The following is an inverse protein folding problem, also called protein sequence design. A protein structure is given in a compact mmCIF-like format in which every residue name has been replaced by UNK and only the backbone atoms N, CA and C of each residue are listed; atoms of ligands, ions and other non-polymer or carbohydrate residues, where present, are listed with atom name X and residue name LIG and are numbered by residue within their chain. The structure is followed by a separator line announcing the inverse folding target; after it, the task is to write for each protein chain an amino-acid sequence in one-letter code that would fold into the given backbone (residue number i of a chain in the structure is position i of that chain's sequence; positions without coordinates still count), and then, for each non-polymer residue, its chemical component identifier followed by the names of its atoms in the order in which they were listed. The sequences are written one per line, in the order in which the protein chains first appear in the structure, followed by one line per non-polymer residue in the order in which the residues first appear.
data_IF_204643978557
#
_entry.id   IF_204643978557
#
_cell.length_a   1.000
_cell.length_b   1.000
_cell.length_c   1.000
_cell.angle_alpha   90.00
_cell.angle_beta   90.00
_cell.angle_gamma   90.00
#
_symmetry.space_group_name_H-M   'P 1'
#
loop_
_entity.id
_entity.type
_entity.pdbx_description
1 polymer ?
#
# COMPACT_ATOMS: atom_id res chain seq x y z
N UNK A 1 3.60 1.88 -2.66
CA UNK A 1 4.80 1.70 -2.02
C UNK A 1 6.13 2.12 -2.81
N UNK A 2 7.03 2.73 -2.42
CA UNK A 2 8.29 2.73 -3.58
C UNK A 2 8.63 1.30 -3.73
N UNK A 3 8.32 0.16 -3.37
CA UNK A 3 9.03 -0.96 -3.52
C UNK A 3 8.16 -1.73 -4.49
N UNK A 4 6.79 -1.38 -4.92
CA UNK A 4 6.11 -1.74 -5.85
C UNK A 4 6.67 -0.76 -7.19
N UNK A 5 7.06 0.53 -7.23
CA UNK A 5 7.37 1.03 -7.83
C UNK A 5 8.77 0.31 -8.88
N UNK A 6 9.91 0.42 -7.67
CA UNK A 6 11.03 -0.59 -8.10
C UNK A 6 11.17 -1.75 -8.79
N UNK A 7 10.12 -2.55 -8.35
CA UNK A 7 9.41 -3.64 -8.86
C UNK A 7 8.80 -4.24 -10.12
N UNK A 8 7.98 -2.80 -10.52
CA UNK A 8 7.35 -2.91 -11.75
C UNK A 8 8.06 -2.75 -12.61
N UNK A 9 9.47 -1.24 -12.52
CA UNK A 9 10.35 -1.24 -12.93
C UNK A 9 11.44 -2.64 -13.16
N UNK A 10 11.29 -3.08 -12.73
CA UNK A 10 12.54 -4.20 -12.76
C UNK A 10 12.09 -5.47 -13.48
N UNK A 11 10.86 -5.79 -13.56
CA UNK A 11 10.18 -6.79 -13.94
C UNK A 11 10.02 -6.62 -15.30
N UNK A 12 9.61 -5.22 -15.87
CA UNK A 12 9.31 -4.58 -17.07
C UNK A 12 10.42 -4.68 -17.53
N UNK A 13 11.83 -4.83 -17.10
CA UNK A 13 13.08 -5.27 -18.02
C UNK A 13 13.39 -6.41 -18.38
N UNK A 14 13.22 -6.91 -17.22
CA UNK A 14 13.75 -8.45 -16.79
C UNK A 14 12.75 -9.54 -18.07
N UNK A 15 11.63 -9.06 -18.17
CA UNK A 15 10.65 -9.61 -19.14
C UNK A 15 10.99 -9.85 -20.32
N UNK A 16 10.64 -10.77 -21.56
CA UNK A 16 11.07 -10.88 -23.05
C UNK A 16 9.72 -9.71 -23.76
N UNK A 17 10.23 -9.38 -24.68
CA UNK A 17 9.85 -8.34 -25.33
C UNK A 17 8.17 -8.33 -25.90
N UNK A 18 7.48 -9.67 -26.02
CA UNK A 18 6.24 -9.65 -26.20
C UNK A 18 5.21 -9.45 -25.03
N UNK A 19 5.91 -9.93 -23.65
CA UNK A 19 5.57 -9.64 -22.44
C UNK A 19 5.77 -8.47 -21.91
N UNK A 20 6.67 -7.41 -22.68
CA UNK A 20 6.61 -6.13 -22.08
C UNK A 20 6.41 -5.12 -22.86
N UNK A 21 5.68 -5.72 -24.18
CA UNK A 21 4.56 -4.65 -24.81
C UNK A 21 3.20 -4.45 -23.93
N UNK A 22 2.83 -5.92 -23.27
CA UNK A 22 1.70 -5.83 -22.15
C UNK A 22 1.50 -5.24 -21.08
N UNK A 23 2.78 -4.53 -20.51
CA UNK A 23 3.03 -3.53 -19.58
C UNK A 23 1.82 -2.40 -19.63
N UNK A 24 1.29 -1.80 -18.84
CA UNK A 24 -0.04 -1.03 -18.84
C UNK A 24 -1.44 -1.19 -19.37
N UNK A 25 -1.16 -2.82 -20.27
CA UNK A 25 -2.27 -2.86 -21.01
C UNK A 25 -2.95 -4.54 -20.34
N UNK A 26 -2.54 -4.98 -19.14
CA UNK A 26 -3.10 -5.61 -18.99
C UNK A 26 -1.70 -6.81 -18.38
N UNK A 27 -0.92 -6.91 -18.58
CA UNK A 27 0.37 -7.78 -17.89
C UNK A 27 0.06 -8.30 -16.89
N UNK A 28 -0.15 -9.60 -16.41
CA UNK A 28 -0.32 -10.30 -15.17
C UNK A 28 1.31 -10.19 -14.27
N UNK A 29 2.23 -10.40 -14.81
CA UNK A 29 3.37 -9.75 -14.85
C UNK A 29 3.56 -8.41 -13.70
N UNK A 30 2.72 -7.27 -14.83
CA UNK A 30 3.39 -6.01 -14.43
C UNK A 30 2.06 -5.82 -13.16
N UNK A 31 1.23 -6.63 -12.94
CA UNK A 31 0.52 -6.78 -11.37
C UNK A 31 1.16 -7.61 -10.36
N UNK A 32 1.35 -8.65 -11.12
CA UNK A 32 1.99 -9.50 -9.53
C UNK A 32 3.50 -9.28 -8.81
N UNK A 33 4.51 -9.15 -9.83
CA UNK A 33 5.55 -8.20 -9.17
C UNK A 33 5.23 -7.08 -8.14
N UNK A 34 4.37 -5.73 -8.41
CA UNK A 34 4.62 -4.68 -7.68
C UNK A 34 3.98 -5.18 -6.32
N UNK A 35 2.99 -6.07 -6.40
CA UNK A 35 1.84 -6.78 -5.18
C UNK A 35 2.86 -7.60 -4.49
N UNK A 36 3.64 -8.28 -4.58
CA UNK A 36 3.97 -9.17 -4.06
C UNK A 36 5.40 -8.23 -3.53
N UNK A 37 6.08 -7.42 -4.14
CA UNK A 37 6.96 -6.36 -3.97
C UNK A 37 6.54 -5.70 -2.51
N UNK A 38 4.75 -5.04 -2.74
CA UNK A 38 3.97 -4.41 -1.26
C UNK A 38 4.42 -5.10 -0.47
N UNK A 39 3.66 -6.67 -0.30
CA UNK A 39 3.38 -7.60 0.50
C UNK A 39 4.79 -7.94 1.24
N UNK A 40 5.85 -7.95 0.70
CA UNK A 40 7.12 -8.04 1.14
C UNK A 40 7.81 -6.78 1.89
N UNK A 41 7.29 -5.88 1.43
CA UNK A 41 7.72 -4.72 1.88
C UNK A 41 7.28 -4.46 3.48
N UNK A 42 5.78 -4.53 3.54
CA UNK A 42 5.25 -4.78 4.37
C UNK A 42 5.67 -5.77 5.71
N UNK A 43 5.51 -6.82 4.80
CA UNK A 43 6.47 -7.88 6.21
C UNK A 43 7.93 -7.07 6.96
N UNK A 44 8.46 -6.69 5.95
CA UNK A 44 9.89 -6.74 5.66
C UNK A 44 10.08 -5.07 6.87
N UNK A 45 8.89 -4.18 7.38
CA UNK A 45 9.19 -3.48 8.18
C UNK A 45 8.82 -3.70 9.78
N UNK A 46 8.23 -4.99 9.52
CA UNK A 46 7.98 -5.42 11.08
C UNK A 46 9.34 -5.85 11.72
N UNK A 47 10.70 -6.29 10.83
CA UNK A 47 12.08 -6.43 11.41
C UNK A 47 12.50 -5.10 12.20
N UNK A 48 12.47 -4.27 11.52
CA UNK A 48 13.09 -2.81 12.22
C UNK A 48 12.23 -2.64 13.26
N UNK A 49 10.80 -2.85 13.26
CA UNK A 49 9.71 -2.86 14.51
C UNK A 49 10.34 -3.24 15.64
N UNK A 50 10.28 -4.18 15.69
CA UNK A 50 10.81 -5.32 16.48
C UNK A 50 11.64 -5.90 16.89
N UNK A 51 13.05 -5.35 16.26
CA UNK A 51 14.14 -5.41 16.99
C UNK A 51 14.75 -4.32 17.53
N UNK A 52 14.55 -3.17 16.40
CA UNK A 52 15.12 -1.77 17.01
C UNK A 52 13.80 -0.79 17.51
N UNK A 53 12.51 -1.13 17.39
CA UNK A 53 11.78 -0.22 17.83
C UNK A 53 11.70 1.15 17.24
N UNK A 54 11.50 0.58 15.56
CA UNK A 54 11.93 1.89 14.94
C UNK A 54 10.64 1.10 13.64
N UNK A 55 9.66 2.04 13.56
CA UNK A 55 8.22 1.78 12.71
C UNK A 55 8.74 2.38 11.52
N UNK A 56 8.74 1.09 10.74
CA UNK A 56 9.56 1.74 8.82
C UNK A 56 8.17 2.10 8.24
N UNK A 57 6.97 2.21 8.80
CA UNK A 57 5.49 2.50 7.67
C UNK A 57 4.67 2.89 8.82
N UNK A 58 3.87 3.86 8.28
CA UNK A 58 2.87 4.27 9.16
C UNK A 58 2.38 3.20 9.82
N UNK A 59 1.63 2.04 9.13
CA UNK A 59 0.83 1.07 9.62
C UNK A 59 2.13 0.30 11.15
N UNK A 60 2.99 0.25 10.56
CA UNK A 60 3.86 -0.22 12.29
C UNK A 60 4.58 0.93 13.19
N UNK A 61 3.90 2.28 12.62
CA UNK A 61 4.11 3.29 13.56
C UNK A 61 2.89 3.00 14.66
N UNK A 62 1.48 2.84 14.27
CA UNK A 62 0.59 2.94 15.44
C UNK A 62 0.77 0.87 15.84
N UNK A 63 1.15 0.44 15.34
CA UNK A 63 1.30 -1.08 16.06
C UNK A 63 2.53 -0.91 17.01
N UNK A 64 3.39 0.32 16.81
CA UNK A 64 4.26 0.69 18.03
C UNK A 64 3.66 1.65 18.86
N UNK A 65 2.52 2.17 18.64
CA UNK A 65 1.86 2.72 19.56
C UNK A 65 0.87 1.56 20.51
N UNK A 66 0.54 1.11 19.41
CA UNK A 66 -0.69 0.19 20.46
C UNK A 66 0.44 -0.62 21.36
N UNK A 67 1.82 -1.38 21.24
CA UNK A 67 2.56 -2.13 21.66
C UNK A 67 3.07 -1.22 22.96
N UNK A 68 3.72 0.04 22.77
CA UNK A 68 3.97 0.72 24.14
C UNK A 68 2.57 0.86 24.81
N UNK A 69 1.25 0.91 24.38
CA UNK A 69 -0.20 1.21 25.53
C UNK A 69 -0.22 0.06 26.32
N UNK A 70 0.21 -1.26 25.71
CA UNK A 70 0.37 -2.37 26.43
C UNK A 70 1.43 -2.79 27.20
N UNK A 71 2.06 -1.50 27.48
CA UNK A 71 3.84 -1.57 28.14
C UNK A 71 4.69 -2.16 28.16
N UNK A 72 4.89 -3.05 26.17
CA UNK A 72 5.30 -3.74 25.65
C UNK A 72 6.50 -2.99 24.81
N UNK A 73 7.63 -2.78 24.94
CA UNK A 73 8.70 -1.65 24.43
C UNK A 73 9.41 -2.58 23.82
N UNK A 74 8.95 -2.70 22.19
CA UNK A 74 9.68 -3.38 21.21
C UNK A 74 11.08 -2.59 21.08
N UNK A 75 12.18 -3.53 20.39
CA UNK A 75 13.77 -3.24 20.39
C UNK A 75 14.52 -4.48 21.01
N UNK A 76 15.71 -4.08 20.75
CA UNK A 76 16.77 -5.22 20.74
C UNK A 76 16.77 -6.45 21.95
N UNK A 77 16.00 -6.03 23.03
CA UNK A 77 15.62 -6.80 24.24
C UNK A 77 14.65 -7.38 24.21
N UNK A 78 13.54 -7.02 22.89
CA UNK A 78 11.62 -7.90 23.01
C UNK A 78 12.40 -9.03 23.26
N UNK A 79 12.98 -10.00 22.26
CA UNK A 79 12.97 -11.25 22.65
C UNK A 79 13.60 -11.95 23.76
N UNK A 80 14.58 -11.50 24.38
CA UNK A 80 14.76 -11.44 25.65
C UNK A 80 13.65 -11.42 27.00
N UNK A 81 13.32 -10.24 26.35
CA UNK A 81 12.20 -9.62 27.88
C UNK A 81 11.15 -10.14 27.59
N UNK A 82 10.12 -10.45 26.47
CA UNK A 82 9.01 -10.76 26.02
C UNK A 82 8.79 -11.92 25.17
N UNK A 83 9.51 -12.80 24.66
CA UNK A 83 9.85 -13.74 23.66
C UNK A 83 8.89 -14.60 23.31
N UNK A 84 7.15 -14.77 24.27
CA UNK A 84 6.69 -15.14 23.45
C UNK A 84 5.32 -14.22 22.98
N UNK A 85 5.48 -12.85 22.77
CA UNK A 85 4.59 -11.44 22.01
C UNK A 85 5.92 -11.57 21.05
N UNK A 86 7.05 -11.29 21.25
CA UNK A 86 7.63 -11.34 19.84
C UNK A 86 7.66 -12.66 18.85
N UNK A 87 7.59 -13.56 19.16
CA UNK A 87 7.21 -15.20 18.42
C UNK A 87 5.80 -14.97 18.03
N UNK A 88 4.79 -15.02 18.77
CA UNK A 88 3.56 -14.92 18.54
C UNK A 88 2.78 -13.78 17.23
N UNK A 89 3.85 -12.39 17.35
CA UNK A 89 3.23 -11.77 16.55
C UNK A 89 3.60 -12.11 14.97
N UNK A 90 5.09 -13.01 15.04
CA UNK A 90 5.55 -13.82 13.77
C UNK A 90 4.68 -14.82 13.30
N UNK A 91 4.29 -15.28 14.00
CA UNK A 91 3.39 -16.19 13.83
C UNK A 91 2.08 -15.76 13.15
N UNK A 92 1.69 -15.05 14.30
CA UNK A 92 0.39 -14.13 13.94
C UNK A 92 0.18 -14.12 12.39
N UNK A 93 1.29 -13.09 11.61
CA UNK A 93 1.75 -12.90 10.12
C UNK A 93 1.34 -14.67 9.19
N UNK A 94 2.21 -15.50 9.91
CA UNK A 94 2.19 -16.66 8.86
C UNK A 94 0.45 -17.20 9.06
N UNK A 95 -0.07 -17.49 10.06
CA UNK A 95 -1.58 -17.99 10.33
C UNK A 95 -2.10 -16.77 9.72
N UNK A 96 -2.16 -15.78 9.46
CA UNK A 96 -3.06 -14.58 9.27
C UNK A 96 -2.73 -14.50 7.48
N UNK A 97 -1.59 -14.97 6.86
CA UNK A 97 -1.21 -14.94 5.71
C UNK A 97 -1.96 -16.19 4.97
N UNK A 98 -2.47 -17.05 5.71
CA UNK A 98 -3.06 -18.58 4.79
C UNK A 98 -4.50 -18.26 5.12
N UNK A 99 -4.72 -17.58 6.09
CA UNK A 99 -6.50 -17.18 6.45
C UNK A 99 -7.04 -16.27 5.26
N UNK A 100 -5.72 -15.51 5.29
CA UNK A 100 -6.42 -14.55 3.71
C UNK A 100 -6.29 -14.88 2.56
N UNK A 101 -5.33 -15.94 2.26
CA UNK A 101 -5.55 -16.89 1.00
C UNK A 101 -6.72 -17.25 1.26
N UNK A 102 -7.54 -18.34 1.97
CA UNK A 102 -8.66 -18.64 2.33
C UNK A 102 -9.86 -18.12 1.98
N UNK A 103 -9.69 -17.16 2.46
CA UNK A 103 -10.72 -15.75 2.54
C UNK A 103 -11.18 -15.25 1.30
N UNK A 104 -9.63 -15.03 0.50
CA UNK A 104 -9.36 -14.21 -0.26
C UNK A 104 -10.18 -14.78 -1.88
N UNK A 105 -9.39 -15.84 -2.00
CA UNK A 105 -9.66 -17.08 -2.91
C UNK A 105 -11.51 -17.03 -3.42
N UNK A 106 -12.08 -17.25 -2.91
CA UNK A 106 -13.45 -17.49 -2.91
C UNK A 106 -14.42 -15.68 -3.43
N UNK A 107 -13.70 -15.15 -2.75
CA UNK A 107 -13.78 -13.71 -2.45
C UNK A 107 -14.03 -12.79 -3.83
N UNK A 108 -12.95 -13.14 -4.35
CA UNK A 108 -12.11 -12.74 -5.86
C UNK A 108 -13.46 -12.32 -6.66
N UNK A 109 -14.14 -13.54 -7.31
CA UNK A 109 -15.18 -13.07 -7.86
C UNK A 109 -16.39 -12.10 -7.88
N UNK A 110 -16.11 -12.22 -6.41
CA UNK A 110 -17.56 -11.59 -5.91
C UNK A 110 -17.41 -10.01 -5.51
N UNK A 111 -16.09 -9.49 -5.24
CA UNK A 111 -15.40 -8.21 -5.68
C UNK A 111 -15.16 -7.88 -6.96
N UNK A 112 -14.88 -8.82 -7.61
CA UNK A 112 -14.57 -8.24 -9.19
C UNK A 112 -15.57 -7.57 -9.84
N UNK A 113 -17.16 -8.42 -9.26
CA UNK A 113 -18.33 -7.65 -9.89
C UNK A 113 -18.49 -6.36 -9.75
N UNK A 114 -17.70 -5.53 -8.58
CA UNK A 114 -17.89 -4.15 -8.48
C UNK A 114 -17.30 -3.90 -10.20
N UNK A 115 -16.46 -3.87 -10.75
CA UNK A 115 -15.96 -3.83 -11.72
C UNK A 115 -17.40 -4.02 -12.54
N UNK A 116 -18.00 -4.30 -12.67
CA UNK A 116 -19.19 -4.50 -13.66
C UNK A 116 -20.41 -3.38 -13.83
N UNK A 117 -20.07 -2.26 -12.09
CA UNK A 117 -20.41 -0.86 -11.84
C UNK A 117 -20.17 0.24 -13.48
N UNK A 118 -21.32 0.85 -13.90
CA UNK A 118 -21.63 1.75 -14.43
C UNK A 118 -20.36 2.79 -14.44
N UNK A 119 -19.27 3.02 -14.78
CA UNK A 119 -18.44 4.48 -14.76
C UNK A 119 -19.17 5.70 -14.05
N UNK A 120 -20.25 6.33 -15.07
CA UNK A 120 -21.14 7.27 -14.28
C UNK A 120 -21.58 7.17 -12.44
N UNK A 121 -21.72 5.64 -12.22
CA UNK A 121 -22.11 5.98 -10.80
C UNK A 121 -20.58 5.73 -9.94
N UNK A 122 -19.32 4.99 -9.98
CA UNK A 122 -18.13 5.07 -9.99
C UNK A 122 -17.73 6.01 -9.90
N UNK A 123 -17.68 6.62 -10.61
CA UNK A 123 -16.85 8.04 -10.48
C UNK A 123 -17.35 8.98 -9.44
N UNK A 124 -18.56 9.22 -9.36
CA UNK A 124 -18.87 9.95 -8.40
C UNK A 124 -18.35 9.48 -6.92
N UNK A 125 -18.83 8.17 -6.80
CA UNK A 125 -18.72 7.61 -5.50
C UNK A 125 -17.52 7.17 -5.03
N UNK A 126 -16.20 7.37 -5.82
CA UNK A 126 -14.87 7.14 -5.69
C UNK A 126 -14.60 8.94 -5.21
N UNK A 127 -15.01 10.10 -6.02
CA UNK A 127 -15.29 11.12 -5.35
C UNK A 127 -15.40 11.73 -4.27
N UNK A 128 -16.77 10.89 -3.69
CA UNK A 128 -17.58 11.65 -2.46
C UNK A 128 -16.27 10.68 -1.39
N UNK A 129 -16.11 9.37 -1.60
CA UNK A 129 -15.54 8.70 -0.72
C UNK A 129 -13.65 9.49 -0.52
N UNK A 130 -13.18 9.52 -1.37
CA UNK A 130 -11.98 10.03 -1.54
C UNK A 130 -12.35 11.75 -0.52
N UNK A 131 -12.94 12.81 -0.71
CA UNK A 131 -13.70 14.16 -0.24
C UNK A 131 -13.28 13.59 1.23
N UNK A 132 -14.40 13.01 1.39
CA UNK A 132 -14.65 12.57 2.41
C UNK A 132 -13.62 11.61 3.94
N UNK A 133 -12.65 10.48 3.24
CA UNK A 133 -11.58 10.36 3.49
C UNK A 133 -10.62 11.65 4.13
N UNK A 134 -10.11 12.15 3.02
CA UNK A 134 -9.14 13.08 3.28
C UNK A 134 -9.69 13.73 4.93
N UNK A 135 -11.28 14.54 4.62
CA UNK A 135 -11.80 15.60 6.05
C UNK A 135 -11.77 14.66 6.87
N UNK A 136 -12.19 13.26 6.93
CA UNK A 136 -12.17 12.65 8.15
C UNK A 136 -10.41 12.22 8.91
N UNK A 137 -9.67 12.55 8.00
CA UNK A 137 -7.88 12.17 8.92
C UNK A 137 -7.63 13.32 8.83
N UNK A 138 -7.63 14.73 8.76
CA UNK A 138 -7.43 15.88 9.37
C UNK A 138 -8.53 16.76 9.99
N UNK A 139 -9.48 16.42 9.72
CA UNK A 139 -10.58 17.52 10.05
C UNK A 139 -10.18 18.81 9.47
N UNK A 140 -9.81 19.06 8.67
CA UNK A 140 -9.23 20.42 8.38
C UNK A 140 -9.27 20.52 6.77
N UNK A 141 -10.44 21.48 5.95
CA UNK A 141 -11.01 22.01 5.33
C UNK A 141 -9.14 22.66 3.61
N UNK A 142 -8.28 22.72 4.16
CA UNK A 142 -7.25 23.38 3.84
C UNK A 142 -6.58 21.93 2.82
N UNK A 143 -6.95 20.53 3.36
CA UNK A 143 -6.40 19.42 2.46
C UNK A 143 -8.15 19.01 1.42
N UNK A 144 -8.62 19.30 1.58
CA UNK A 144 -9.82 19.41 0.66
C UNK A 144 -9.25 20.03 -0.63
N UNK A 145 -8.75 21.67 0.00
CA UNK A 145 -8.52 22.23 -1.53
C UNK A 145 -7.07 22.36 -1.72
N UNK A 146 -6.14 21.35 -1.01
CA UNK A 146 -5.01 21.40 -1.38
C UNK A 146 -5.09 19.81 -2.40
N UNK A 147 -6.00 19.02 -2.18
CA UNK A 147 -6.20 17.98 -3.08
C UNK A 147 -7.02 18.53 -4.48
N UNK A 148 -7.73 19.26 -4.55
CA UNK A 148 -8.98 19.77 -5.45
C UNK A 148 -7.34 20.47 -6.02
N UNK A 149 -6.27 21.53 -5.94
CA UNK A 149 -5.14 22.08 -6.35
C UNK A 149 -4.61 21.05 -7.00
N UNK A 150 -4.31 20.10 -6.54
CA UNK A 150 -3.39 19.46 -6.88
C UNK A 150 -3.86 18.30 -8.07
N UNK A 151 -5.40 17.79 -8.41
CA UNK A 151 -6.00 17.23 -9.01
C UNK A 151 -5.78 18.08 -10.68
N UNK A 152 -6.08 19.52 -10.22
CA UNK A 152 -6.25 20.32 -11.11
C UNK A 152 -5.01 20.53 -11.98
N UNK A 153 -3.56 20.33 -11.35
CA UNK A 153 -2.55 20.19 -11.45
C UNK A 153 -2.11 19.00 -12.18
N UNK A 154 -2.32 17.81 -12.20
CA UNK A 154 -2.37 16.81 -12.28
C UNK A 154 -3.32 16.27 -13.94
N UNK A 155 -4.37 16.78 -13.71
CA UNK A 155 -5.22 16.97 -14.98
C UNK A 155 -4.39 17.72 -15.82
N UNK A 156 -3.93 18.51 -15.65
CA UNK A 156 -3.35 19.91 -16.80
C UNK A 156 -2.25 18.99 -17.33
N UNK A 157 -0.93 18.25 -16.36
CA UNK A 157 0.15 17.57 -16.91
C UNK A 157 -0.54 16.23 -17.57
N UNK A 158 -1.36 15.49 -17.06
CA UNK A 158 -1.81 14.47 -17.70
C UNK A 158 -2.19 14.72 -19.53
N UNK A 159 -3.15 15.77 -19.38
CA UNK A 159 -3.14 16.08 -21.38
C UNK A 159 -2.33 16.49 -21.79
N UNK A 160 -0.65 17.07 -21.28
CA UNK A 160 0.68 16.78 -21.77
C UNK A 160 1.32 16.24 -22.22
N UNK A 161 0.48 14.35 -21.91
CA UNK A 161 1.05 13.26 -21.37
C UNK A 161 1.99 13.05 -20.39
N UNK A 162 2.25 13.59 -19.61
CA UNK A 162 3.44 13.58 -18.59
C UNK A 162 3.51 12.39 -18.02
N UNK A 163 4.25 11.80 -17.42
CA UNK A 163 4.12 10.18 -16.80
C UNK A 163 3.72 10.63 -15.25
N UNK A 164 2.47 10.11 -14.68
CA UNK A 164 2.08 10.57 -13.35
C UNK A 164 3.19 10.31 -11.96
N UNK A 165 3.60 8.36 -12.66
CA UNK A 165 4.23 8.00 -11.53
C UNK A 165 5.79 8.88 -10.69
N UNK A 166 6.46 9.34 -11.57
CA UNK A 166 7.62 10.37 -11.48
C UNK A 166 7.16 11.62 -10.50
N UNK A 167 6.22 12.30 -10.45
CA UNK A 167 5.25 13.00 -9.94
C UNK A 167 4.82 12.55 -8.51
N UNK A 168 4.05 11.44 -8.50
CA UNK A 168 3.91 11.24 -7.04
C UNK A 168 4.88 10.59 -6.03
N UNK A 169 6.30 9.70 -6.68
CA UNK A 169 7.73 9.57 -6.05
C UNK A 169 8.04 11.01 -5.68
N UNK A 170 7.89 11.55 -6.21
CA UNK A 170 8.90 13.08 -6.23
C UNK A 170 8.03 13.74 -4.75
N UNK A 171 6.06 13.71 -4.71
CA UNK A 171 5.62 14.03 -3.46
C UNK A 171 6.17 13.18 -2.45
N UNK A 172 6.22 11.91 -2.56
CA UNK A 172 6.71 10.67 -1.19
C UNK A 172 7.53 11.19 -0.78
N UNK A 173 8.89 11.58 -1.58
CA UNK A 173 10.61 11.31 -1.40
C UNK A 173 10.74 12.74 -0.86
N UNK A 174 9.89 13.81 -1.32
CA UNK A 174 10.68 15.25 -1.03
C UNK A 174 9.89 16.20 -0.14
#
# INVERSE_FOLDING_TARGET
TIASFLAYGMERNFVKDEEKQKFGKGSVNGLAAPETANNAACSGSFVPLLTLGIPGSGTTAVMLGALLGFGIQPGPRLYQTNPEIFWSVIMSMYIGMVILLILNLPLIPYIARILAVPRAFLIPLILFFSVTGIYLMSFNNFDIYLMIGIAVVATILRLYEFPMPPLILAFVLG
#
